data_IF_285482378996
#
_entry.id   IF_285482378996
#
_cell.length_a   1.000
_cell.length_b   1.000
_cell.length_c   1.000
_cell.angle_alpha   90.00
_cell.angle_beta   90.00
_cell.angle_gamma   90.00
#
_symmetry.space_group_name_H-M   'P 1'
#
loop_
_entity.id
_entity.type
_entity.pdbx_description
1 polymer ?
#
# COMPACT_ATOMS: atom_id res chain seq x y z
N UNK A 1 1.64 14.62 18.52
CA UNK A 1 1.54 13.20 18.63
C UNK A 1 0.61 13.33 16.50
N UNK A 2 -0.06 14.27 16.61
CA UNK A 2 -0.35 14.45 15.16
C UNK A 2 0.71 14.56 14.10
N UNK A 3 2.08 14.95 14.38
CA UNK A 3 2.43 15.46 13.29
C UNK A 3 3.67 14.26 13.15
N UNK A 4 3.93 13.37 14.11
CA UNK A 4 4.65 12.47 13.67
C UNK A 4 4.55 11.55 12.41
N UNK A 5 3.47 11.09 12.57
CA UNK A 5 3.17 9.90 11.32
C UNK A 5 2.44 9.99 10.17
N UNK A 6 2.46 11.10 9.66
CA UNK A 6 2.35 11.70 8.10
C UNK A 6 3.66 12.56 7.92
N UNK A 7 4.90 12.26 8.67
CA UNK A 7 6.24 12.68 8.30
C UNK A 7 6.50 10.94 8.14
N UNK A 8 6.37 10.28 8.66
CA UNK A 8 6.74 8.70 8.51
C UNK A 8 6.18 7.83 7.06
N UNK A 9 4.68 8.83 6.37
CA UNK A 9 4.13 7.84 5.63
C UNK A 9 5.10 9.18 4.13
N UNK A 10 5.19 9.76 4.21
CA UNK A 10 5.94 11.10 3.06
C UNK A 10 7.23 10.43 3.02
N UNK A 11 8.02 10.82 4.41
CA UNK A 11 9.25 9.86 4.41
C UNK A 11 9.70 8.35 3.64
N UNK A 12 8.49 7.41 3.99
CA UNK A 12 8.10 6.27 3.49
C UNK A 12 7.91 6.45 1.75
N UNK A 13 7.09 7.21 1.36
CA UNK A 13 7.31 7.85 -0.19
C UNK A 13 8.09 8.75 -0.54
N UNK A 14 9.11 9.49 0.06
CA UNK A 14 9.68 10.15 -0.49
C UNK A 14 11.40 8.81 -0.32
N UNK A 15 11.22 7.80 0.11
CA UNK A 15 12.46 6.74 0.25
C UNK A 15 12.20 5.52 -0.80
N UNK A 16 10.51 5.57 -1.44
CA UNK A 16 10.17 4.85 -2.19
C UNK A 16 10.35 5.70 -3.41
N UNK A 17 10.99 6.91 -3.50
CA UNK A 17 10.44 7.67 -4.47
C UNK A 17 12.11 7.99 -4.86
N UNK A 18 13.12 7.91 -4.07
CA UNK A 18 14.08 7.92 -4.18
C UNK A 18 15.04 6.62 -4.49
N UNK A 19 14.54 5.15 -4.19
CA UNK A 19 14.99 4.11 -4.43
C UNK A 19 14.28 4.06 -5.70
N UNK A 20 13.49 4.47 -6.31
CA UNK A 20 12.45 4.80 -7.64
C UNK A 20 13.59 5.80 -8.85
N UNK A 21 14.09 6.49 -8.03
CA UNK A 21 15.54 7.46 -8.87
C UNK A 21 16.80 6.68 -8.72
N UNK A 22 16.70 6.03 -7.75
CA UNK A 22 18.22 5.15 -7.53
C UNK A 22 18.71 4.48 -8.89
N UNK A 23 18.19 3.34 -9.49
CA UNK A 23 18.10 2.84 -10.55
C UNK A 23 18.23 3.40 -11.71
N UNK A 24 18.06 4.32 -12.21
CA UNK A 24 17.50 5.37 -13.24
C UNK A 24 18.96 6.21 -13.46
N UNK A 25 19.68 5.97 -12.95
CA UNK A 25 21.30 6.47 -13.06
C UNK A 25 22.37 5.53 -13.32
N UNK A 26 21.85 4.05 -13.55
CA UNK A 26 22.41 2.57 -13.88
C UNK A 26 22.62 2.21 -15.03
N UNK A 27 23.20 2.47 -16.44
CA UNK A 27 22.35 2.10 -18.04
C UNK A 27 23.05 0.47 -17.40
N UNK A 28 21.79 -0.58 -17.64
CA UNK A 28 22.28 -1.82 -17.45
C UNK A 28 20.60 -2.67 -17.79
N UNK A 29 20.98 -4.07 -18.21
CA UNK A 29 19.94 -4.78 -17.88
C UNK A 29 19.10 -4.94 -16.34
N UNK A 30 20.31 -4.99 -15.75
CA UNK A 30 19.57 -5.24 -13.95
C UNK A 30 18.69 -3.70 -13.94
N UNK A 31 19.07 -2.66 -13.86
CA UNK A 31 18.32 -1.32 -13.89
C UNK A 31 16.89 -1.46 -14.40
N UNK A 32 17.01 -1.97 -15.70
CA UNK A 32 15.56 -2.72 -16.21
C UNK A 32 14.61 -3.30 -16.05
N UNK A 33 15.22 -4.32 -14.79
CA UNK A 33 14.83 -5.09 -14.06
C UNK A 33 13.85 -4.47 -13.34
N UNK A 34 14.70 -3.84 -12.61
CA UNK A 34 14.52 -2.96 -11.06
C UNK A 34 13.32 -2.30 -11.47
N UNK A 35 13.24 -0.85 -12.60
CA UNK A 35 12.19 -0.29 -12.53
C UNK A 35 11.28 -1.32 -13.08
N UNK A 36 11.25 -1.77 -13.69
CA UNK A 36 10.19 -3.22 -14.20
C UNK A 36 9.48 -4.28 -13.10
N UNK A 37 10.49 -4.09 -12.08
CA UNK A 37 9.38 -4.80 -10.64
C UNK A 37 8.40 -4.12 -10.04
N UNK A 38 9.96 -2.38 -9.85
CA UNK A 38 8.84 -1.34 -9.60
C UNK A 38 7.30 -0.90 -9.94
N UNK A 39 7.45 -0.95 -11.15
CA UNK A 39 6.31 -0.60 -12.13
C UNK A 39 4.98 -1.64 -11.61
N UNK A 40 5.43 -2.85 -12.11
CA UNK A 40 4.68 -4.11 -11.33
C UNK A 40 4.13 -3.83 -10.12
N UNK A 41 4.88 -3.35 -9.05
CA UNK A 41 4.26 -3.62 -7.63
C UNK A 41 3.62 -2.44 -8.02
N UNK A 42 4.02 -1.30 -7.91
CA UNK A 42 3.11 -0.34 -7.75
C UNK A 42 1.85 0.05 -8.41
N UNK A 43 1.23 -0.44 -9.90
CA UNK A 43 0.18 -0.83 -10.76
C UNK A 43 -0.33 -1.50 -9.91
N UNK A 44 0.27 -3.15 -9.19
CA UNK A 44 -0.58 -3.47 -8.31
C UNK A 44 -0.81 -3.38 -7.08
N UNK A 45 -0.65 -2.13 -6.58
CA UNK A 45 -1.06 -1.36 -4.82
C UNK A 45 -1.47 -0.55 -5.65
N UNK A 46 -1.80 0.53 -6.60
CA UNK A 46 -2.83 1.29 -7.26
C UNK A 46 -4.32 0.30 -7.44
N UNK A 47 -4.24 -0.75 -8.08
CA UNK A 47 -5.51 -1.47 -8.19
C UNK A 47 -5.79 -2.13 -6.75
N UNK A 48 -4.82 -2.34 -6.05
CA UNK A 48 -5.44 -3.11 -4.64
C UNK A 48 -6.06 -1.78 -3.49
N UNK A 49 -5.73 -0.49 -4.07
CA UNK A 49 -6.26 0.56 -3.26
C UNK A 49 -7.53 1.30 -3.86
N UNK A 50 -8.01 0.50 -4.91
CA UNK A 50 -9.51 0.59 -5.30
C UNK A 50 -10.18 0.03 -4.40
N UNK A 51 -10.28 -1.00 -4.21
CA UNK A 51 -11.27 -1.78 -3.28
C UNK A 51 -11.56 -1.56 -1.63
N UNK A 52 -10.38 -0.45 -1.17
CA UNK A 52 -10.20 -0.20 -0.02
C UNK A 52 -10.76 1.53 -0.19
N UNK A 53 -10.55 2.03 -1.22
CA UNK A 53 -11.52 3.39 -1.79
C UNK A 53 -12.62 3.28 -1.32
N UNK A 54 -13.29 2.52 -2.66
CA UNK A 54 -14.54 2.01 -2.34
C UNK A 54 -15.00 1.70 -1.12
N UNK A 55 -14.75 0.85 -0.65
CA UNK A 55 -15.24 0.38 0.94
C UNK A 55 -15.31 1.29 1.90
N UNK A 56 -14.69 2.15 1.75
CA UNK A 56 -14.17 3.71 3.00
C UNK A 56 -15.46 4.72 2.42
N UNK A 57 -16.01 4.41 0.81
CA UNK A 57 -16.65 5.70 0.55
C UNK A 57 -18.35 5.42 0.98
N UNK A 58 -18.32 3.61 0.50
CA UNK A 58 -19.66 3.63 0.53
C UNK A 58 -19.93 1.80 1.86
N UNK A 59 -19.12 1.58 2.48
CA UNK A 59 -19.58 0.28 3.63
C UNK A 59 -18.34 0.37 4.66
N UNK A 60 -18.61 1.32 5.22
CA UNK A 60 -17.18 1.35 6.13
C UNK A 60 -17.30 -0.17 7.49
N UNK A 61 -18.26 -0.67 7.18
CA UNK A 61 -18.21 -2.17 8.31
C UNK A 61 -17.72 -3.11 7.50
N UNK A 62 -16.91 -3.15 6.13
CA UNK A 62 -16.23 -4.42 5.72
C UNK A 62 -14.99 -3.52 5.50
N UNK A 63 -14.49 -2.72 6.23
CA UNK A 63 -13.01 -2.50 5.79
C UNK A 63 -11.90 -3.55 6.16
N UNK A 64 -12.26 -4.35 6.87
CA UNK A 64 -11.35 -5.71 6.87
C UNK A 64 -11.49 -7.10 5.76
N UNK A 65 -12.66 -6.56 5.42
CA UNK A 65 -12.59 -7.42 3.78
C UNK A 65 -12.01 -6.90 2.63
N UNK A 66 -12.62 -5.68 3.26
CA UNK A 66 -11.75 -5.00 2.12
C UNK A 66 -10.09 -4.94 1.59
N UNK A 67 -9.24 -4.86 3.37
CA UNK A 67 -8.02 -4.99 2.93
C UNK A 67 -7.63 -6.39 2.72
N UNK A 68 -8.28 -7.55 3.21
CA UNK A 68 -8.16 -9.22 2.76
C UNK A 68 -7.96 -8.96 0.95
N UNK A 69 -9.35 -8.30 0.61
CA UNK A 69 -9.49 -8.69 -1.16
C UNK A 69 -8.21 -7.53 -1.73
N UNK A 70 -7.79 -6.40 -1.38
CA UNK A 70 -6.36 -5.66 -1.80
C UNK A 70 -5.38 -6.29 -1.82
N UNK A 71 -4.97 -7.20 -0.56
CA UNK A 71 -3.61 -7.79 -0.22
C UNK A 71 -4.12 -8.97 -1.23
N UNK A 72 -5.22 -9.56 -1.70
CA UNK A 72 -5.15 -10.84 -2.46
C UNK A 72 -5.07 -10.44 -4.18
N UNK A 73 -5.79 -9.51 -3.87
CA UNK A 73 -5.86 -9.04 -5.90
C UNK A 73 -3.87 -8.01 -5.96
N UNK A 74 -3.44 -7.66 -4.63
CA UNK A 74 -2.12 -7.21 -5.22
C UNK A 74 -1.08 -8.08 -5.02
N UNK A 75 -1.28 -9.41 -4.70
CA UNK A 75 -0.51 -10.55 -4.69
C UNK A 75 -0.43 -11.50 -5.77
N UNK A 76 -1.81 -11.01 -6.31
CA UNK A 76 -2.52 -12.29 -8.12
C UNK A 76 -1.39 -11.19 -9.02
N UNK A 77 -1.46 -9.93 -8.90
CA UNK A 77 -1.31 -9.41 -9.88
C UNK A 77 0.42 -8.52 -9.75
N UNK A 78 1.04 -9.04 -8.81
CA UNK A 78 2.39 -8.82 -8.59
C UNK A 78 2.99 -10.15 -9.16
N UNK A 79 2.74 -11.62 -8.64
CA UNK A 79 3.25 -12.71 -8.69
C UNK A 79 2.20 -12.85 -10.53
N UNK A 80 1.60 -12.72 -11.07
CA UNK A 80 1.28 -12.95 -12.45
C UNK A 80 2.02 -11.85 -13.45
N UNK A 81 2.01 -10.58 -13.14
CA UNK A 81 2.98 -9.65 -13.61
C UNK A 81 4.66 -10.24 -13.20
N UNK A 82 5.21 -10.79 -12.49
CA UNK A 82 6.22 -10.83 -11.99
C UNK A 82 7.09 -11.43 -13.40
N UNK A 83 5.58 -12.69 -13.10
CA UNK A 83 5.88 -14.10 -13.83
C UNK A 83 5.89 -13.88 -15.31
N UNK A 84 5.17 -12.73 -16.00
CA UNK A 84 4.97 -12.64 -17.32
C UNK A 84 6.45 -11.95 -17.89
N UNK A 85 6.29 -11.13 -16.73
CA UNK A 85 7.89 -10.63 -17.49
C UNK A 85 9.04 -11.20 -17.39
N UNK A 86 8.64 -12.31 -16.20
CA UNK A 86 10.18 -12.99 -16.43
C UNK A 86 10.38 -14.48 -18.07
N UNK A 87 9.11 -14.89 -18.09
CA UNK A 87 8.99 -15.25 -18.81
C UNK A 87 9.05 -14.66 -20.30
N UNK A 88 9.27 -13.65 -20.58
CA UNK A 88 9.00 -12.56 -21.62
C UNK A 88 10.73 -12.18 -21.90
N UNK A 89 10.57 -11.35 -21.12
CA UNK A 89 12.74 -11.01 -21.07
C UNK A 89 13.65 -11.11 -20.58
N UNK A 90 13.30 -12.24 -19.79
CA UNK A 90 14.60 -13.26 -19.00
C UNK A 90 15.44 -11.98 -18.57
N UNK A 91 14.72 -12.01 -17.46
CA UNK A 91 16.07 -10.94 -16.68
C UNK A 91 16.92 -11.60 -15.91
N UNK A 92 18.18 -11.07 -15.61
CA UNK A 92 18.41 -11.71 -13.90
C UNK A 92 17.65 -12.12 -13.37
N UNK A 93 17.47 -13.14 -12.71
CA UNK A 93 16.42 -13.69 -11.88
C UNK A 93 16.22 -13.19 -10.34
N UNK A 94 17.63 -13.82 -9.93
CA UNK A 94 18.13 -13.40 -8.27
C UNK A 94 17.69 -12.14 -8.16
N UNK A 95 18.31 -10.72 -9.13
CA UNK A 95 18.12 -9.71 -9.04
C UNK A 95 16.57 -8.68 -8.85
N UNK A 96 15.84 -9.41 -9.79
CA UNK A 96 14.40 -9.19 -10.44
C UNK A 96 13.81 -9.85 -9.01
N UNK A 97 13.97 -10.71 -8.68
CA UNK A 97 12.79 -11.53 -7.31
C UNK A 97 13.26 -10.42 -6.29
N UNK A 98 14.79 -9.85 -6.26
CA UNK A 98 15.41 -9.61 -4.71
C UNK A 98 14.43 -7.79 -4.99
N UNK A 99 14.99 -7.32 -5.60
CA UNK A 99 13.97 -5.98 -6.56
C UNK A 99 12.31 -6.25 -6.08
N UNK A 100 11.55 -7.11 -6.47
CA UNK A 100 10.24 -7.37 -6.52
C UNK A 100 10.05 -7.42 -5.09
N UNK A 101 10.91 -7.80 -3.94
CA UNK A 101 10.36 -8.19 -3.12
C UNK A 101 11.03 -7.14 -1.62
N UNK A 102 11.73 -6.28 -2.09
CA UNK A 102 12.30 -4.78 -1.54
C UNK A 102 10.78 -3.95 -1.77
N UNK A 103 10.66 -3.95 -3.46
CA UNK A 103 9.66 -3.21 -4.03
C UNK A 103 8.17 -3.09 -2.84
N UNK A 104 7.63 -4.96 -2.98
CA UNK A 104 6.45 -5.29 -2.50
C UNK A 104 6.54 -4.75 -0.71
N UNK A 105 7.96 -4.80 -0.48
CA UNK A 105 7.71 -4.79 1.08
C UNK A 105 7.38 -3.44 1.69
N UNK A 106 7.75 -2.66 0.63
CA UNK A 106 8.30 -1.14 1.07
C UNK A 106 7.03 -0.28 0.59
N UNK A 107 5.99 -0.98 -0.17
CA UNK A 107 4.24 -0.55 -0.51
C UNK A 107 3.66 -1.15 0.49
N UNK A 108 4.17 -2.24 0.86
CA UNK A 108 3.05 -3.02 1.61
C UNK A 108 2.82 -2.25 3.09
N UNK A 109 4.15 -1.86 3.65
CA UNK A 109 4.43 -1.22 4.90
C UNK A 109 3.77 0.34 4.56
N UNK A 110 3.68 1.16 3.27
CA UNK A 110 2.89 2.40 3.11
C UNK A 110 1.61 1.84 3.11
N UNK A 111 0.87 0.84 2.28
CA UNK A 111 -0.88 0.47 2.16
C UNK A 111 -1.05 0.15 3.77
N UNK A 112 -0.38 -0.48 4.69
CA UNK A 112 -0.92 -0.73 6.06
C UNK A 112 -0.56 0.59 6.93
N UNK A 113 0.28 1.07 6.57
CA UNK A 113 0.63 2.37 7.72
C UNK A 113 -1.10 3.50 7.25
N UNK A 114 -1.71 3.52 6.03
CA UNK A 114 -2.66 4.43 5.35
C UNK A 114 -3.94 3.69 5.98
N UNK A 115 -3.69 2.46 5.94
CA UNK A 115 -5.18 1.58 6.33
C UNK A 115 -5.28 1.75 7.98
N UNK A 116 -4.08 1.57 8.72
CA UNK A 116 -4.41 1.91 10.29
C UNK A 116 -4.66 3.12 10.23
N UNK A 117 -4.51 4.05 9.86
CA UNK A 117 -4.77 5.95 9.96
C UNK A 117 -5.77 5.66 9.44
N UNK A 118 -6.16 5.13 9.18
CA UNK A 118 -8.26 5.52 8.30
C UNK A 118 -8.85 4.41 9.43
N UNK A 119 -8.55 3.84 9.65
CA UNK A 119 -9.11 2.83 10.95
C UNK A 119 -9.17 3.47 12.47
N UNK A 120 -8.39 4.13 12.38
CA UNK A 120 -7.94 4.76 13.78
C UNK A 120 -8.58 6.12 13.52
N UNK A 121 -8.74 6.94 12.63
CA UNK A 121 -9.82 7.93 12.46
C UNK A 121 -11.04 7.75 12.52
N UNK A 122 -11.86 6.25 11.76
CA UNK A 122 -13.05 5.96 12.18
C UNK A 122 -13.18 6.09 13.91
N UNK A 123 -12.45 5.03 14.53
CA UNK A 123 -12.97 4.52 15.80
C UNK A 123 -12.83 5.68 16.70
N UNK A 124 -11.72 6.78 16.52
CA UNK A 124 -11.73 7.75 17.16
C UNK A 124 -13.01 9.01 17.07
N UNK A 125 -13.80 9.08 16.23
CA UNK A 125 -15.01 9.34 15.29
C UNK A 125 -15.88 9.02 16.47
N UNK A 126 -15.98 7.25 16.23
CA UNK A 126 -17.33 6.68 17.31
C UNK A 126 -17.42 6.70 18.34
N UNK A 127 -16.40 6.74 19.05
CA UNK A 127 -16.27 6.94 20.35
C UNK A 127 -16.77 8.24 21.03
N UNK A 128 -16.77 9.48 20.17
CA UNK A 128 -16.85 11.27 20.15
C UNK A 128 -18.48 11.00 20.00
N UNK A 129 -19.54 10.44 19.01
CA UNK A 129 -20.59 10.12 18.85
C UNK A 129 -21.35 9.31 19.57
N UNK A 130 -20.64 8.47 20.56
CA UNK A 130 -21.18 7.23 21.42
C UNK A 130 -21.86 8.45 22.99
N UNK A 131 -19.95 9.13 23.35
CA UNK A 131 -19.97 9.67 24.41
C UNK A 131 -20.92 11.10 24.23
N UNK A 132 -21.12 11.50 23.32
CA UNK A 132 -22.18 12.51 23.12
C UNK A 132 -23.63 12.55 23.42
N UNK A 133 -23.68 11.07 22.89
CA UNK A 133 -25.22 9.93 23.21
C UNK A 133 -25.29 9.88 24.95
N UNK A 134 -24.88 9.15 25.73
CA UNK A 134 -24.75 9.05 26.60
C UNK A 134 -24.86 10.55 27.61
N UNK A 135 -24.31 11.25 27.03
CA UNK A 135 -24.38 12.33 28.50
C UNK A 135 -25.37 13.27 28.05
N UNK A 136 -26.59 12.63 27.07
CA UNK A 136 -27.58 13.72 26.97
C UNK A 136 -28.89 12.33 27.88
N UNK A 137 -28.49 11.29 27.60
CA UNK A 137 -29.83 10.17 28.16
C UNK A 137 -29.86 10.22 29.83
N UNK A 138 -27.99 11.09 30.30
CA UNK A 138 -28.38 10.84 31.71
C UNK A 138 -28.83 12.46 32.73
N UNK A 139 -29.37 13.21 31.42
CA UNK A 139 -30.02 14.51 31.53
C UNK A 139 -31.54 14.60 31.90
N UNK A 140 -32.04 13.36 31.53
CA UNK A 140 -33.26 13.17 31.81
C UNK A 140 -34.06 12.71 32.96
#
# INVERSE_FOLDING_TARGET
MRVLVGFAAVEGLALAAVWFAAPVYWPGRESQAAVAAALICLAASLAGLVPVAWANARARSSLHVAGLASMGLRMLLTLGGGGAYLAISKPPETFFLTSVAAWYLSLLAVETGLIVWLTRGYWSAADKQSGAGRSKACQE
#
